data_IF_577095173187
#
_entry.id   IF_577095173187
#
_cell.length_a   1.000
_cell.length_b   1.000
_cell.length_c   1.000
_cell.angle_alpha   90.00
_cell.angle_beta   90.00
_cell.angle_gamma   90.00
#
_symmetry.space_group_name_H-M   'P 1'
#
loop_
_entity.id
_entity.type
_entity.pdbx_description
1 polymer ?
#
# COMPACT_ATOMS: atom_id res chain seq x y z
N UNK A 1 -40.58 37.66 -0.40
CA UNK A 1 -40.38 37.79 -1.98
C UNK A 1 -39.43 36.04 -2.78
N UNK A 2 -40.07 36.05 -3.66
CA UNK A 2 -39.24 34.31 -4.30
C UNK A 2 -38.10 34.36 -4.92
N UNK A 3 -36.72 34.12 -4.78
CA UNK A 3 -36.63 33.86 -5.93
C UNK A 3 -36.03 32.20 -5.80
N UNK A 4 -36.23 31.69 -6.94
CA UNK A 4 -35.61 30.48 -7.40
C UNK A 4 -34.39 30.82 -8.20
N UNK A 5 -33.38 30.13 -8.22
CA UNK A 5 -32.22 29.93 -9.08
C UNK A 5 -32.72 28.46 -9.86
N UNK A 6 -32.69 28.54 -11.28
CA UNK A 6 -32.78 27.70 -12.39
C UNK A 6 -31.51 26.86 -13.04
N UNK A 7 -31.29 25.78 -12.62
CA UNK A 7 -30.19 24.94 -13.76
C UNK A 7 -29.86 25.14 -14.74
N UNK A 8 -29.39 25.49 -15.93
CA UNK A 8 -28.98 25.57 -17.00
C UNK A 8 -27.78 24.65 -17.45
N UNK A 9 -28.05 23.34 -17.70
CA UNK A 9 -27.18 22.53 -18.87
C UNK A 9 -27.65 23.07 -19.88
N UNK A 10 -25.88 23.33 -20.59
CA UNK A 10 -26.03 23.38 -21.98
C UNK A 10 -25.13 22.41 -23.07
N UNK A 11 -25.30 21.28 -23.50
CA UNK A 11 -24.66 20.36 -24.18
C UNK A 11 -24.25 21.30 -25.55
N UNK A 12 -23.47 20.89 -25.78
CA UNK A 12 -22.88 21.15 -27.19
C UNK A 12 -21.71 19.84 -27.35
N UNK A 13 -22.40 18.69 -28.18
CA UNK A 13 -21.97 18.16 -29.52
C UNK A 13 -21.54 19.01 -30.74
N UNK A 14 -20.41 18.33 -31.76
CA UNK A 14 -20.15 18.37 -32.81
C UNK A 14 -18.10 18.23 -32.89
N UNK A 15 -18.12 17.45 -33.97
CA UNK A 15 -18.81 17.14 -35.25
C UNK A 15 -17.24 16.94 -35.60
N UNK A 16 -17.26 15.75 -36.39
CA UNK A 16 -16.47 14.53 -36.74
C UNK A 16 -15.09 15.41 -37.82
N UNK A 17 -13.89 14.63 -37.89
CA UNK A 17 -13.01 14.60 -38.96
C UNK A 17 -12.29 13.05 -39.02
N UNK A 18 -13.34 12.81 -40.62
CA UNK A 18 -12.15 11.59 -41.27
C UNK A 18 -11.10 12.30 -41.96
N UNK A 19 -9.68 11.85 -41.31
CA UNK A 19 -8.57 11.79 -41.64
C UNK A 19 -7.95 10.45 -42.32
N UNK A 20 -8.38 9.74 -43.01
CA UNK A 20 -7.64 8.58 -44.53
C UNK A 20 -6.19 9.41 -44.57
N UNK A 21 -5.04 8.58 -44.38
CA UNK A 21 -3.74 8.34 -44.85
C UNK A 21 -2.99 7.73 -44.49
N UNK A 22 -1.66 6.54 -44.49
CA UNK A 22 -1.55 6.22 -45.87
C UNK A 22 -0.30 5.29 -45.54
N UNK A 23 -0.32 3.90 -46.29
CA UNK A 23 0.48 2.84 -45.78
C UNK A 23 2.03 2.91 -45.91
N UNK A 24 2.88 3.48 -45.16
CA UNK A 24 3.96 3.52 -45.95
C UNK A 24 5.23 2.21 -45.62
N UNK A 25 5.44 1.56 -47.24
CA UNK A 25 5.98 0.49 -47.10
C UNK A 25 7.70 0.31 -46.30
N UNK A 26 7.87 -0.85 -45.84
CA UNK A 26 9.03 -1.10 -44.76
C UNK A 26 9.89 -2.11 -45.60
N UNK A 27 10.88 -1.66 -46.10
CA UNK A 27 11.81 -2.93 -47.11
C UNK A 27 12.48 -3.88 -46.06
N UNK A 28 12.48 -5.00 -46.06
CA UNK A 28 13.38 -6.18 -46.09
C UNK A 28 15.15 -5.99 -46.18
N UNK A 29 15.64 -5.39 -45.26
CA UNK A 29 17.14 -5.17 -45.17
C UNK A 29 18.13 -6.65 -44.82
N UNK A 30 18.14 -7.36 -45.46
CA UNK A 30 18.86 -8.40 -45.50
C UNK A 30 20.19 -8.19 -44.54
N UNK A 31 20.58 -8.67 -43.42
CA UNK A 31 22.61 -8.74 -43.60
C UNK A 31 22.66 -10.44 -42.89
N UNK A 32 23.64 -10.43 -43.42
CA UNK A 32 24.41 -11.90 -43.70
C UNK A 32 25.46 -11.78 -42.43
N UNK A 33 25.78 -12.98 -42.23
CA UNK A 33 27.11 -13.77 -42.07
C UNK A 33 27.81 -13.45 -40.53
N UNK A 34 27.30 -14.96 -39.37
CA UNK A 34 28.34 -15.74 -39.45
C UNK A 34 29.75 -14.91 -38.57
N UNK A 35 30.34 -14.95 -37.29
CA UNK A 35 31.35 -16.78 -36.99
C UNK A 35 32.20 -16.37 -35.67
N UNK A 36 32.09 -17.74 -35.37
CA UNK A 36 31.90 -18.10 -33.97
C UNK A 36 33.80 -17.89 -33.46
N UNK A 37 33.80 -18.45 -31.77
CA UNK A 37 34.92 -18.59 -31.10
C UNK A 37 35.35 -17.69 -30.05
N UNK A 38 35.68 -17.76 -29.10
CA UNK A 38 36.10 -18.05 -28.03
C UNK A 38 36.15 -17.87 -26.74
N UNK A 39 36.12 -18.79 -26.15
CA UNK A 39 36.40 -19.58 -24.80
C UNK A 39 37.59 -19.09 -24.18
N UNK A 40 37.98 -18.18 -22.67
CA UNK A 40 38.72 -18.95 -21.90
C UNK A 40 38.36 -19.04 -20.90
N UNK A 41 38.98 -20.02 -20.03
CA UNK A 41 39.68 -20.12 -18.67
C UNK A 41 38.36 -20.21 -17.81
N UNK A 42 38.47 -21.94 -17.51
CA UNK A 42 38.35 -22.66 -16.05
C UNK A 42 39.12 -21.07 -14.88
N UNK A 43 38.69 -20.37 -14.01
CA UNK A 43 39.58 -20.12 -12.72
C UNK A 43 39.14 -21.60 -12.10
N UNK A 44 40.20 -22.56 -11.64
CA UNK A 44 40.18 -23.17 -10.34
C UNK A 44 40.48 -22.42 -8.83
N UNK A 45 39.02 -22.46 -8.30
CA UNK A 45 39.35 -21.54 -7.08
C UNK A 45 39.62 -22.88 -6.01
N UNK A 46 40.08 -22.89 -4.73
CA UNK A 46 41.58 -23.61 -4.07
C UNK A 46 40.11 -24.32 -3.09
N UNK A 47 40.41 -25.33 -2.09
CA UNK A 47 39.65 -26.59 -1.58
C UNK A 47 40.06 -25.26 -0.10
N UNK A 48 39.07 -24.34 0.45
CA UNK A 48 38.94 -23.93 2.05
C UNK A 48 39.42 -25.15 2.88
N UNK A 49 40.28 -25.65 3.77
CA UNK A 49 40.83 -26.25 4.49
C UNK A 49 39.25 -25.70 5.97
N UNK A 50 38.98 -27.31 6.54
CA UNK A 50 37.95 -26.66 7.45
C UNK A 50 39.23 -26.48 8.66
N UNK A 51 39.01 -25.39 9.30
CA UNK A 51 39.67 -25.06 10.89
C UNK A 51 38.89 -25.03 11.94
N UNK A 52 39.27 -26.35 12.75
CA UNK A 52 38.72 -26.96 13.97
C UNK A 52 38.67 -26.10 14.92
N UNK A 53 37.82 -25.35 14.95
CA UNK A 53 37.73 -24.25 16.33
C UNK A 53 37.27 -25.22 17.17
N UNK A 54 37.68 -25.12 18.65
CA UNK A 54 37.93 -25.98 19.60
C UNK A 54 36.31 -25.67 20.55
N UNK A 55 35.55 -26.95 21.15
CA UNK A 55 34.75 -27.14 21.66
C UNK A 55 35.39 -26.60 22.91
N UNK A 56 34.51 -24.85 23.34
CA UNK A 56 34.55 -24.34 24.89
C UNK A 56 33.45 -24.79 25.41
N UNK A 57 33.07 -25.15 26.46
CA UNK A 57 32.27 -26.31 27.19
C UNK A 57 31.87 -25.22 28.07
N UNK A 58 30.40 -24.73 27.84
CA UNK A 58 29.29 -24.16 28.86
C UNK A 58 29.46 -24.43 30.39
N UNK A 59 29.82 -23.42 30.73
CA UNK A 59 29.41 -23.27 32.34
C UNK A 59 28.16 -23.36 32.91
N UNK A 60 28.00 -23.96 33.96
CA UNK A 60 27.13 -24.33 34.66
C UNK A 60 25.98 -23.34 35.37
N UNK A 61 25.11 -22.70 34.38
CA UNK A 61 24.63 -21.69 34.73
C UNK A 61 23.52 -22.15 35.83
N UNK A 62 23.80 -21.15 36.94
CA UNK A 62 23.28 -21.43 38.12
C UNK A 62 21.10 -20.78 37.86
N UNK A 63 20.08 -21.67 38.60
CA UNK A 63 18.80 -20.82 38.40
C UNK A 63 19.06 -19.72 39.97
N UNK A 64 18.78 -18.61 39.37
CA UNK A 64 18.61 -17.61 40.11
C UNK A 64 16.76 -17.38 40.16
N UNK A 65 16.03 -18.04 41.26
CA UNK A 65 15.10 -17.35 41.44
C UNK A 65 14.44 -16.04 41.54
N UNK A 66 13.57 -15.17 40.17
CA UNK A 66 13.50 -13.80 40.12
C UNK A 66 11.89 -14.67 40.04
N UNK A 67 11.04 -14.56 41.77
CA UNK A 67 10.05 -14.07 42.06
C UNK A 67 9.94 -12.27 42.00
N UNK A 68 9.19 -12.03 40.97
CA UNK A 68 8.41 -10.72 40.88
C UNK A 68 7.26 -11.00 40.31
N UNK A 69 6.30 -10.69 41.41
CA UNK A 69 4.87 -10.72 41.68
C UNK A 69 4.30 -9.24 40.28
N UNK A 70 3.51 -10.29 39.10
CA UNK A 70 3.22 -9.18 38.47
C UNK A 70 1.89 -8.92 38.72
N UNK A 71 1.26 -7.62 39.18
CA UNK A 71 0.54 -7.05 39.51
C UNK A 71 -0.41 -6.30 38.24
N UNK A 72 -1.53 -7.16 38.51
CA UNK A 72 -2.44 -7.52 37.28
C UNK A 72 -3.13 -6.19 36.79
N UNK A 73 -2.09 -5.30 36.50
CA UNK A 73 -3.02 -3.46 36.37
C UNK A 73 -4.01 -4.20 35.42
N UNK A 74 -5.59 -3.96 36.06
CA UNK A 74 -6.40 -4.24 35.02
C UNK A 74 -6.83 -3.47 33.67
N UNK A 75 -6.22 -3.88 32.68
CA UNK A 75 -6.80 -3.33 31.19
C UNK A 75 -7.55 -2.60 31.26
N UNK A 76 -7.98 -1.30 31.11
CA UNK A 76 -8.84 -0.43 31.06
C UNK A 76 -9.64 -1.22 29.79
N UNK A 77 -11.34 -1.67 29.68
CA UNK A 77 -12.00 -2.45 28.67
C UNK A 77 -12.75 -1.05 27.85
N UNK A 78 -11.19 -0.67 26.96
CA UNK A 78 -12.13 0.43 25.79
C UNK A 78 -13.64 -0.35 24.90
N UNK A 79 -13.86 0.67 24.72
CA UNK A 79 -15.45 0.16 24.56
C UNK A 79 -15.21 -0.45 22.78
N UNK A 80 -16.20 -1.28 22.98
CA UNK A 80 -15.95 -2.40 21.66
C UNK A 80 -16.33 -1.37 20.13
N UNK A 81 -15.85 -1.15 19.42
CA UNK A 81 -16.10 -0.55 18.51
C UNK A 81 -16.98 -0.99 17.62
N UNK A 82 -17.82 -0.60 17.07
CA UNK A 82 -18.75 -0.63 15.77
C UNK A 82 -18.11 -1.18 14.65
N UNK A 83 -18.09 -2.47 13.94
CA UNK A 83 -17.10 -2.95 12.83
C UNK A 83 -17.77 -2.02 11.57
N UNK A 84 -16.14 -1.90 10.98
CA UNK A 84 -16.78 -0.95 9.71
C UNK A 84 -17.35 -1.92 8.63
N UNK A 85 -18.45 -1.87 7.89
CA UNK A 85 -18.62 -2.51 6.55
C UNK A 85 -18.54 -2.59 5.56
N UNK A 86 -17.98 -1.24 5.27
CA UNK A 86 -17.65 -0.23 4.01
C UNK A 86 -15.92 -0.36 4.49
N UNK A 87 -15.18 -0.94 3.82
CA UNK A 87 -13.99 -1.02 3.63
C UNK A 87 -13.52 -1.23 1.77
N UNK A 88 -12.54 -0.38 1.55
CA UNK A 88 -11.99 -0.63 0.27
C UNK A 88 -10.30 -0.99 0.74
N UNK A 89 -9.89 -2.66 0.64
CA UNK A 89 -9.01 -3.01 0.79
C UNK A 89 -7.94 -3.21 -0.31
N UNK A 90 -6.87 -2.64 -0.36
CA UNK A 90 -5.74 -2.90 -1.21
C UNK A 90 -5.15 -4.20 -1.46
N UNK A 91 -5.27 -4.67 -2.78
CA UNK A 91 -4.51 -5.99 -2.95
C UNK A 91 -4.30 -6.31 -4.14
N UNK A 92 -2.92 -7.10 -4.07
CA UNK A 92 -2.61 -7.81 -5.88
C UNK A 92 -3.60 -8.03 -6.66
N UNK A 93 -3.43 -7.55 -7.88
CA UNK A 93 -4.50 -7.56 -8.91
C UNK A 93 -4.77 -8.65 -9.00
N UNK A 94 -3.64 -9.74 -9.00
CA UNK A 94 -4.15 -11.18 -9.13
C UNK A 94 -5.45 -12.29 -8.19
N UNK A 95 -5.17 -11.25 -7.01
CA UNK A 95 -5.91 -11.66 -5.89
C UNK A 95 -7.15 -11.18 -6.00
N UNK A 96 -7.64 -9.91 -6.91
CA UNK A 96 -8.57 -9.44 -6.72
C UNK A 96 -10.14 -9.70 -6.78
N UNK A 97 -11.18 -9.42 -6.72
CA UNK A 97 -12.72 -9.82 -7.29
C UNK A 97 -13.00 -9.27 -8.49
N UNK A 98 -14.14 -9.53 -9.00
CA UNK A 98 -14.59 -8.52 -9.90
C UNK A 98 -15.31 -7.17 -9.63
N UNK A 99 -15.47 -7.10 -8.34
CA UNK A 99 -16.19 -5.51 -7.93
C UNK A 99 -15.14 -4.68 -7.26
N UNK A 100 -13.60 -5.34 -7.79
CA UNK A 100 -12.48 -4.42 -7.15
C UNK A 100 -12.40 -3.35 -8.11
N UNK A 101 -11.38 -2.51 -7.97
CA UNK A 101 -11.27 -0.95 -8.71
C UNK A 101 -9.71 -0.89 -8.26
N UNK A 102 -9.22 -0.47 -9.72
CA UNK A 102 -8.19 0.13 -9.89
C UNK A 102 -8.00 2.08 -9.20
N UNK A 103 -7.13 2.33 -8.60
CA UNK A 103 -7.37 3.83 -7.65
C UNK A 103 -6.16 4.38 -8.56
N UNK A 104 -6.59 5.80 -8.63
CA UNK A 104 -5.62 6.51 -9.11
C UNK A 104 -4.46 6.04 -10.24
N UNK A 105 -4.84 5.12 -11.26
CA UNK A 105 -4.25 4.68 -12.24
C UNK A 105 -3.13 3.58 -11.83
N UNK A 106 -3.52 3.03 -10.70
CA UNK A 106 -2.92 1.84 -10.48
C UNK A 106 -3.25 0.74 -11.14
N UNK A 107 -1.49 -0.41 -11.37
CA UNK A 107 -1.53 -1.52 -12.25
C UNK A 107 -1.59 -2.19 -11.47
N UNK A 108 -1.27 -2.72 -10.24
CA UNK A 108 -1.13 -3.91 -9.90
C UNK A 108 -1.62 -4.06 -8.43
N UNK A 109 -1.92 -3.31 -8.46
CA UNK A 109 -2.88 -3.19 -6.96
C UNK A 109 -4.71 -2.50 -7.45
N UNK A 110 -5.40 -3.68 -6.79
CA UNK A 110 -6.65 -2.78 -7.01
C UNK A 110 -7.31 -2.57 -5.79
N UNK A 111 -8.36 -1.99 -4.97
CA UNK A 111 -9.07 -2.37 -4.40
C UNK A 111 -10.67 -2.70 -4.14
N UNK A 112 -10.50 -3.89 -3.62
CA UNK A 112 -11.39 -4.91 -3.18
C UNK A 112 -12.55 -4.24 -2.34
N UNK A 113 -13.89 -4.28 -2.16
CA UNK A 113 -14.91 -4.15 -1.52
C UNK A 113 -14.69 -4.85 -0.27
N UNK A 114 -14.60 -4.81 0.96
CA UNK A 114 -13.99 -5.26 2.14
C UNK A 114 -15.13 -4.95 3.23
N UNK A 115 -15.42 -5.60 4.35
CA UNK A 115 -15.54 -5.18 5.86
C UNK A 115 -14.90 -5.90 6.84
N UNK A 116 -14.95 -5.21 8.15
CA UNK A 116 -14.60 -5.68 8.87
C UNK A 116 -15.37 -7.04 9.88
N UNK A 117 -14.50 -7.22 10.10
CA UNK A 117 -14.87 -8.84 11.22
C UNK A 117 -14.61 -8.99 12.89
N UNK A 118 -15.15 -9.61 13.51
CA UNK A 118 -14.00 -9.92 14.71
C UNK A 118 -13.55 -10.90 15.21
N UNK A 119 -13.50 -11.43 14.29
CA UNK A 119 -12.63 -12.54 14.31
C UNK A 119 -11.09 -12.12 13.42
N UNK A 120 -10.25 -12.84 13.92
CA UNK A 120 -9.01 -12.85 12.69
C UNK A 120 -9.25 -13.25 11.15
N UNK A 121 -8.53 -12.62 10.24
CA UNK A 121 -7.63 -11.85 10.05
C UNK A 121 -8.43 -10.12 10.15
N UNK A 122 -9.34 -9.75 10.93
CA UNK A 122 -10.47 -8.49 11.26
C UNK A 122 -10.77 -8.48 9.82
N UNK A 123 -10.36 -8.44 8.44
CA UNK A 123 -11.07 -8.09 7.74
C UNK A 123 -11.42 -9.14 7.16
N UNK A 124 -12.69 -9.05 6.22
CA UNK A 124 -13.09 -10.01 5.08
C UNK A 124 -13.53 -9.31 3.65
N UNK A 125 -13.31 -9.75 2.35
CA UNK A 125 -13.53 -9.52 1.17
C UNK A 125 -14.90 -9.74 1.02
N UNK A 126 -15.77 -8.77 0.55
CA UNK A 126 -17.11 -9.27 0.13
C UNK A 126 -17.00 -10.46 -1.44
N UNK A 127 -17.57 -11.43 -1.16
CA UNK A 127 -17.76 -12.32 -2.28
C UNK A 127 -18.73 -11.32 -3.35
N UNK A 128 -18.60 -12.22 -4.53
CA UNK A 128 -19.17 -11.78 -5.78
C UNK A 128 -21.01 -11.29 -5.29
N UNK A 129 -21.21 -12.85 -4.93
CA UNK A 129 -22.84 -13.12 -4.19
C UNK A 129 -23.56 -11.84 -3.01
N UNK A 130 -22.12 -12.00 -1.97
CA UNK A 130 -22.44 -11.33 -0.88
C UNK A 130 -22.62 -9.66 -1.46
N UNK A 131 -21.97 -9.24 -2.08
CA UNK A 131 -21.76 -7.80 -2.77
C UNK A 131 -22.98 -7.19 -3.28
N UNK A 132 -23.22 -8.58 -4.34
CA UNK A 132 -24.91 -8.35 -4.95
C UNK A 132 -25.60 -8.40 -3.89
N UNK A 133 -26.07 -9.19 -2.77
CA UNK A 133 -26.86 -8.89 -1.86
C UNK A 133 -26.72 -7.30 -0.96
N UNK A 134 -25.52 -6.48 -1.27
CA UNK A 134 -25.91 -5.40 -0.49
C UNK A 134 -26.65 -4.26 -1.21
N UNK A 135 -26.88 -4.97 -2.83
CA UNK A 135 -27.80 -3.69 -3.53
C UNK A 135 -27.65 -2.52 -3.75
N UNK A 136 -26.13 -2.28 -3.59
CA UNK A 136 -25.22 -1.11 -4.19
C UNK A 136 -24.09 -0.95 -5.31
N UNK A 137 -23.96 -0.09 -6.31
CA UNK A 137 -23.07 0.09 -7.03
C UNK A 137 -21.68 0.32 -6.19
N UNK A 138 -20.65 -0.67 -7.40
CA UNK A 138 -19.00 -0.20 -6.91
C UNK A 138 -19.07 1.17 -6.14
N UNK A 139 -19.05 2.46 -7.25
CA UNK A 139 -18.92 3.70 -7.49
C UNK A 139 -19.99 4.40 -5.82
N UNK A 140 -21.14 4.05 -5.53
CA UNK A 140 -21.69 4.00 -4.07
C UNK A 140 -20.92 3.13 -3.06
N UNK A 141 -20.94 2.08 -3.32
CA UNK A 141 -19.78 1.54 -2.38
C UNK A 141 -18.58 2.06 -1.71
N UNK A 142 -17.81 2.68 -2.80
CA UNK A 142 -16.88 3.26 -2.84
C UNK A 142 -16.71 4.60 -2.09
N UNK A 143 -17.88 5.27 -2.36
CA UNK A 143 -17.97 6.26 -1.65
C UNK A 143 -18.45 6.44 0.06
N UNK A 144 -18.96 5.53 0.38
CA UNK A 144 -18.96 4.84 1.60
C UNK A 144 -17.55 4.40 2.30
N UNK A 145 -17.27 3.71 1.72
CA UNK A 145 -15.47 3.25 2.25
C UNK A 145 -14.55 4.32 2.65
N UNK A 146 -15.07 5.62 1.65
CA UNK A 146 -13.99 6.74 1.39
C UNK A 146 -14.40 7.53 3.28
N UNK A 147 -15.86 7.66 2.72
CA UNK A 147 -16.42 7.94 4.39
C UNK A 147 -15.77 6.90 5.46
N UNK A 148 -15.98 6.29 5.56
CA UNK A 148 -15.44 4.67 6.51
C UNK A 148 -14.32 4.90 6.96
N UNK A 149 -13.26 5.37 5.96
CA UNK A 149 -11.39 5.64 6.46
C UNK A 149 -11.20 7.06 7.19
N UNK A 150 -12.45 8.17 6.47
CA UNK A 150 -12.22 9.24 7.34
C UNK A 150 -12.62 9.00 8.46
N UNK A 151 -13.62 8.45 9.15
CA UNK A 151 -13.99 8.26 10.49
C UNK A 151 -13.19 7.30 11.06
N UNK A 152 -11.81 6.41 10.50
CA UNK A 152 -10.94 5.77 10.91
C UNK A 152 -10.04 6.47 11.37
N UNK A 153 -9.73 7.13 10.45
CA UNK A 153 -8.54 8.42 10.93
C UNK A 153 -8.58 9.26 11.67
N UNK A 154 -9.70 9.36 12.55
CA UNK A 154 -10.22 9.85 13.50
C UNK A 154 -9.66 9.10 15.10
N UNK A 155 -9.89 7.92 14.81
CA UNK A 155 -9.64 7.04 15.78
C UNK A 155 -8.29 6.52 15.86
N UNK A 156 -7.38 6.43 14.69
CA UNK A 156 -6.08 6.40 14.63
C UNK A 156 -5.33 7.46 14.62
N UNK A 157 -4.11 7.32 15.55
CA UNK A 157 -3.00 8.39 15.61
C UNK A 157 -1.47 7.61 14.53
N UNK A 158 -1.32 8.42 13.49
CA UNK A 158 0.22 7.97 13.16
C UNK A 158 0.85 7.97 13.99
N UNK A 159 2.32 7.33 14.06
CA UNK A 159 3.32 7.05 14.48
C UNK A 159 4.67 8.21 13.82
N UNK A 160 5.02 9.30 14.49
CA UNK A 160 6.17 10.10 13.63
C UNK A 160 7.40 9.42 13.91
N UNK A 161 7.96 9.56 13.04
CA UNK A 161 9.12 8.60 12.95
C UNK A 161 9.92 9.76 12.85
N UNK A 162 10.89 9.95 13.45
CA UNK A 162 12.21 11.39 13.68
C UNK A 162 13.57 10.62 13.29
N UNK A 163 14.11 11.11 12.33
CA UNK A 163 15.99 11.32 12.63
C UNK A 163 16.64 11.51 13.35
N UNK A 164 18.16 11.58 13.59
CA UNK A 164 19.25 11.85 14.60
C UNK A 164 18.58 13.22 14.40
N UNK A 165 18.67 13.88 13.91
CA UNK A 165 18.23 15.32 14.22
C UNK A 165 17.16 15.88 14.75
N UNK A 166 16.62 15.42 14.47
CA UNK A 166 14.96 15.48 15.06
C UNK A 166 14.04 15.92 14.49
N UNK A 167 14.43 15.56 13.28
CA UNK A 167 13.52 15.95 11.90
C UNK A 167 12.65 14.70 11.34
N UNK A 168 11.36 15.01 11.37
CA UNK A 168 10.18 13.95 10.82
C UNK A 168 11.11 13.61 9.61
N UNK A 169 10.71 11.80 9.36
CA UNK A 169 11.35 11.28 8.15
C UNK A 169 10.14 10.70 7.71
N UNK A 170 9.70 10.15 8.50
CA UNK A 170 7.90 9.50 8.16
C UNK A 170 7.23 9.02 9.05
N UNK A 171 5.71 9.38 8.86
CA UNK A 171 4.76 8.69 9.53
C UNK A 171 4.37 7.38 8.96
N UNK A 172 3.71 6.68 10.38
CA UNK A 172 3.44 5.14 10.29
C UNK A 172 2.20 4.93 11.20
N UNK A 173 1.21 4.44 10.12
CA UNK A 173 -0.21 3.85 10.97
C UNK A 173 -0.06 2.54 11.16
N UNK A 174 0.09 1.77 11.91
CA UNK A 174 0.55 0.84 11.91
C UNK A 174 0.30 -0.14 13.52
N UNK A 175 -0.29 -1.83 13.17
CA UNK A 175 -0.77 -2.56 14.79
C UNK A 175 -1.11 -3.62 14.00
N UNK A 176 -1.37 -4.56 14.86
CA UNK A 176 -2.27 -6.35 14.74
C UNK A 176 -3.74 -6.35 13.97
N UNK A 177 -4.36 -4.84 13.27
CA UNK A 177 -5.54 -5.08 12.72
C UNK A 177 -5.22 -4.89 11.18
N UNK A 178 -5.67 -5.46 10.93
CA UNK A 178 -5.23 -5.25 8.74
C UNK A 178 -6.33 -4.38 8.33
N UNK A 179 -6.44 -2.90 9.01
CA UNK A 179 -7.36 -2.13 8.36
C UNK A 179 -6.56 -0.79 7.93
N UNK A 180 -5.20 -0.93 8.53
CA UNK A 180 -4.25 0.50 8.16
C UNK A 180 -4.13 0.92 6.72
N UNK A 181 -4.01 -0.31 5.75
CA UNK A 181 -3.94 -0.32 4.57
C UNK A 181 -5.25 0.29 3.79
N UNK A 182 -5.85 0.37 4.58
CA UNK A 182 -7.61 1.04 4.13
C UNK A 182 -7.49 2.38 4.32
N UNK A 183 -7.20 3.07 5.44
CA UNK A 183 -7.38 4.40 5.64
C UNK A 183 -6.74 5.13 4.50
N UNK A 184 -5.72 5.00 3.70
CA UNK A 184 -5.44 5.60 2.49
C UNK A 184 -6.44 6.38 0.95
N UNK A 185 -7.64 5.30 1.81
CA UNK A 185 -9.15 5.98 0.79
C UNK A 185 -9.75 6.97 1.86
N UNK A 186 -9.40 7.85 3.06
CA UNK A 186 -9.30 8.65 3.80
C UNK A 186 -9.34 9.96 2.64
N UNK A 187 -10.13 10.74 2.17
CA UNK A 187 -9.47 12.22 1.27
C UNK A 187 -8.69 13.38 2.62
N UNK A 188 -9.25 13.05 3.71
CA UNK A 188 -8.62 14.28 4.96
C UNK A 188 -6.93 13.63 4.56
N UNK A 189 -6.31 12.32 4.65
CA UNK A 189 -4.97 11.58 5.15
C UNK A 189 -3.98 12.68 4.44
N UNK A 190 -4.06 13.30 3.89
CA UNK A 190 -2.87 14.17 2.91
C UNK A 190 -2.81 15.32 4.38
N UNK A 191 -3.86 15.99 4.47
CA UNK A 191 -4.16 17.11 5.70
C UNK A 191 -3.79 16.83 7.18
N UNK A 192 -3.62 15.50 7.23
CA UNK A 192 -3.22 14.94 8.65
C UNK A 192 -1.65 15.56 9.05
N UNK A 193 -0.98 15.44 7.29
CA UNK A 193 0.68 15.61 7.71
C UNK A 193 0.97 16.77 7.17
N UNK A 194 -0.27 17.71 6.34
CA UNK A 194 -0.11 18.91 5.67
C UNK A 194 1.17 19.80 6.44
N UNK A 195 0.91 19.82 8.01
CA UNK A 195 1.85 20.70 8.83
C UNK A 195 3.26 20.23 8.77
N UNK A 196 3.56 18.95 8.44
CA UNK A 196 4.88 18.93 8.54
C UNK A 196 5.56 18.43 7.02
N UNK A 197 4.68 17.74 6.01
CA UNK A 197 5.11 17.71 4.70
C UNK A 197 5.13 18.23 3.93
N UNK A 198 3.67 19.25 4.05
CA UNK A 198 3.68 20.21 2.94
C UNK A 198 2.51 19.47 2.16
N UNK A 199 1.94 20.09 0.99
CA UNK A 199 0.64 20.15 0.72
C UNK A 199 0.21 18.43 -0.53
N UNK A 200 1.87 17.48 -0.45
CA UNK A 200 1.56 16.42 -0.69
C UNK A 200 2.27 15.57 -0.01
N UNK A 201 1.76 14.26 -0.18
CA UNK A 201 2.35 12.90 0.61
C UNK A 201 2.67 11.93 -0.10
N UNK A 202 3.80 11.05 0.16
CA UNK A 202 3.54 9.89 -0.84
C UNK A 202 3.41 8.83 0.48
N UNK A 203 2.97 7.60 -0.18
CA UNK A 203 1.85 6.48 0.76
C UNK A 203 2.77 5.31 -0.05
N UNK A 204 2.54 4.18 0.96
CA UNK A 204 3.33 2.74 0.54
C UNK A 204 2.30 1.99 1.86
N UNK A 205 2.10 1.03 1.29
CA UNK A 205 1.41 -0.16 2.06
C UNK A 205 2.01 -1.52 1.74
N UNK A 206 2.49 -2.06 2.43
CA UNK A 206 3.37 -3.54 1.56
C UNK A 206 2.87 -4.48 2.27
N UNK A 207 2.10 -4.42 3.49
CA UNK A 207 0.55 -5.23 3.89
C UNK A 207 -0.39 -4.47 4.75
N UNK A 208 -1.45 -5.28 4.93
CA UNK A 208 -2.41 -4.99 5.29
C UNK A 208 -2.42 -3.92 6.96
N UNK A 209 -1.25 -4.31 7.60
CA UNK A 209 -0.97 -3.99 9.35
C UNK A 209 -0.74 -2.68 8.78
N UNK A 210 0.33 -2.00 8.29
CA UNK A 210 0.84 -0.67 8.05
C UNK A 210 0.56 -0.07 7.05
N UNK A 211 0.15 1.52 7.14
CA UNK A 211 0.35 2.48 6.24
C UNK A 211 1.30 3.26 6.54
N UNK A 212 2.65 3.50 5.32
CA UNK A 212 3.34 4.15 5.30
C UNK A 212 3.23 5.69 4.86
N UNK A 213 3.91 6.92 4.82
CA UNK A 213 3.42 8.32 4.85
C UNK A 213 5.04 9.13 4.86
N UNK A 214 4.98 8.92 4.01
CA UNK A 214 6.62 10.06 3.59
C UNK A 214 6.16 11.49 2.98
N UNK A 215 7.13 12.41 3.59
CA UNK A 215 7.51 13.69 2.60
C UNK A 215 7.22 13.43 0.93
N UNK A 216 6.83 14.26 0.03
CA UNK A 216 6.71 14.39 -1.04
C UNK A 216 8.26 14.52 -1.76
N UNK A 217 9.22 13.64 -1.54
CA UNK A 217 10.13 13.53 -1.90
C UNK A 217 10.76 11.54 -2.42
N UNK A 218 10.63 11.79 -3.42
CA UNK A 218 10.75 9.87 -3.94
C UNK A 218 11.98 9.63 -3.59
N UNK A 219 13.57 10.22 -3.21
CA UNK A 219 14.28 9.53 -2.92
C UNK A 219 14.42 9.01 -0.97
N UNK A 220 13.40 9.74 -0.17
CA UNK A 220 13.30 9.02 0.94
C UNK A 220 12.22 7.61 0.86
N UNK A 221 11.51 7.45 -0.34
CA UNK A 221 11.36 6.42 -0.58
C UNK A 221 11.90 5.63 -0.84
N UNK A 222 13.25 5.43 -1.58
CA UNK A 222 14.04 4.89 -1.87
C UNK A 222 14.60 4.12 -1.34
N UNK A 223 14.88 5.09 -0.09
CA UNK A 223 16.04 4.67 0.86
C UNK A 223 15.66 3.53 2.25
N UNK A 224 13.72 3.26 1.70
CA UNK A 224 13.24 2.19 2.11
C UNK A 224 12.80 1.28 1.25
N UNK A 225 12.88 1.17 0.48
CA UNK A 225 12.00 0.34 -0.68
C UNK A 225 12.73 -1.28 -0.17
N UNK A 226 13.97 -1.73 0.07
CA UNK A 226 14.19 -2.74 0.02
C UNK A 226 13.65 -2.88 1.65
N UNK A 227 13.11 -2.67 2.13
CA UNK A 227 12.55 -2.57 3.65
C UNK A 227 11.60 -3.11 3.27
N UNK A 228 10.42 -2.27 2.23
CA UNK A 228 9.11 -2.59 2.02
C UNK A 228 9.27 -4.15 1.22
N UNK A 229 9.97 -4.33 0.24
CA UNK A 229 9.82 -5.22 -0.67
C UNK A 229 9.77 -6.23 0.39
N UNK A 230 11.02 -6.95 1.26
CA UNK A 230 11.11 -7.62 1.89
C UNK A 230 9.98 -7.81 2.80
N UNK A 231 9.41 -6.78 3.71
CA UNK A 231 7.50 -6.64 4.07
C UNK A 231 6.60 -7.37 3.00
N UNK A 232 6.49 -7.07 1.92
CA UNK A 232 5.97 -7.26 1.19
C UNK A 232 5.85 -8.40 0.94
N UNK A 233 6.83 -8.92 0.53
CA UNK A 233 7.05 -10.23 0.04
C UNK A 233 7.39 -11.42 1.14
N UNK A 234 7.55 -11.06 2.41
CA UNK A 234 6.76 -11.64 3.79
C UNK A 234 5.62 -11.96 4.19
N UNK A 235 5.25 -10.81 3.84
CA UNK A 235 3.65 -10.62 4.53
C UNK A 235 2.72 -11.75 4.22
N UNK A 236 1.77 -12.25 5.08
CA UNK A 236 0.54 -13.28 4.62
C UNK A 236 -0.60 -12.55 3.90
N UNK A 237 -0.78 -11.53 4.25
CA UNK A 237 -1.33 -10.68 4.17
C UNK A 237 -0.50 -9.32 3.26
N UNK A 238 0.01 -9.22 2.05
CA UNK A 238 0.54 -8.39 1.19
C UNK A 238 -0.72 -7.17 0.48
N UNK A 239 -0.58 -5.88 0.79
CA UNK A 239 -1.44 -4.79 0.27
C UNK A 239 -1.24 -4.47 -1.02
N UNK A 240 0.20 -4.15 -1.40
CA UNK A 240 0.12 -3.49 -2.39
C UNK A 240 1.79 -2.93 -2.61
N UNK A 241 2.40 -3.44 -3.69
CA UNK A 241 4.08 -3.05 -4.00
C UNK A 241 4.10 -1.65 -4.77
N UNK A 242 2.90 -1.07 -4.63
CA UNK A 242 2.91 0.09 -5.42
C UNK A 242 3.05 1.71 -4.41
N UNK A 243 3.26 2.36 -4.80
CA UNK A 243 3.94 3.73 -4.19
C UNK A 243 2.62 4.63 -4.49
N UNK A 244 2.06 5.68 -3.72
CA UNK A 244 1.01 6.45 -3.93
C UNK A 244 1.62 8.12 -3.70
N UNK A 245 0.75 8.97 -4.25
CA UNK A 245 1.04 10.40 -4.18
C UNK A 245 -0.81 10.96 -4.08
N UNK A 246 -0.89 11.56 -2.84
CA UNK A 246 -2.07 11.93 -2.18
C UNK A 246 -1.79 13.75 -1.99
N UNK A 247 -2.93 14.40 -2.99
CA UNK A 247 -2.81 15.90 -2.70
C UNK A 247 -3.26 16.16 -1.36
N UNK A 248 -3.36 16.78 0.33
CA UNK A 248 -3.25 17.45 1.00
C UNK A 248 -4.86 18.13 0.50
N UNK A 249 -5.06 19.30 -0.74
CA UNK A 249 -6.23 19.73 -0.79
C UNK A 249 -7.54 19.08 -1.15
N UNK A 250 -7.03 18.72 -2.08
CA UNK A 250 -7.85 17.41 -2.92
C UNK A 250 -8.45 16.09 -2.02
N UNK A 251 -7.48 15.59 -1.84
CA UNK A 251 -7.68 14.19 -1.52
C UNK A 251 -7.45 12.98 -2.48
N UNK A 252 -6.99 13.52 -3.88
CA UNK A 252 -6.89 13.13 -5.33
C UNK A 252 -5.79 12.13 -4.92
N UNK A 253 -5.85 10.53 -5.50
CA UNK A 253 -4.73 9.88 -5.49
C UNK A 253 -4.30 9.26 -6.86
N UNK A 254 -2.94 9.14 -6.93
CA UNK A 254 -2.31 8.89 -8.20
C UNK A 254 -1.53 7.73 -7.79
N UNK A 255 -1.54 7.09 -8.74
CA UNK A 255 -0.04 6.13 -8.89
C UNK A 255 1.34 6.41 -8.79
N UNK A 256 2.37 6.23 -8.21
CA UNK A 256 3.55 7.02 -8.54
C UNK A 256 4.38 6.34 -8.89
N UNK A 257 4.62 4.35 -8.83
CA UNK A 257 5.47 3.50 -9.16
C UNK A 257 5.26 2.35 -8.19
N UNK A 258 6.50 1.50 -8.23
CA UNK A 258 6.35 0.46 -7.49
C UNK A 258 7.92 -0.15 -6.71
N UNK A 259 7.59 -0.44 -5.51
CA UNK A 259 8.84 -0.39 -4.88
C UNK A 259 9.84 -2.05 -4.81
N UNK A 260 9.10 -2.58 -5.46
CA UNK A 260 9.55 -4.19 -5.97
C UNK A 260 10.47 -4.30 -7.13
N UNK A 261 9.93 -3.37 -8.01
CA UNK A 261 10.07 -3.42 -9.83
C UNK A 261 12.29 -3.20 -9.85
N UNK A 262 12.55 -2.93 -9.17
CA UNK A 262 14.33 -2.17 -9.16
C UNK A 262 15.03 -3.19 -9.74
#
# INVERSE_FOLDING_TARGET
MKRALVWMVLSCSSVLSLGAAEPAKAKPSSSKKATPAKTPAKSVEKPRTPEKEAAAAPAPVTPVASSAASATKAVPVTPERKLEPFLLLPMPKLVGTSNAKAVGGSVTTVFCPAREIAASPYIQVYTDDEFAKLGISADAFEKKARQAAERLLTVYRPELIKDEEGKVRYGVYRGEKEIFACLMMAPSLGKVFENVFGKEVIVAMPDRNALYVFPPNPSVVDDFAGDLEVRYESALNAASDEVFIIKAESGEISALGSFSSR
#
